data_IF_368642553294
#
_entry.id   IF_368642553294
#
_cell.length_a   1.000
_cell.length_b   1.000
_cell.length_c   1.000
_cell.angle_alpha   90.00
_cell.angle_beta   90.00
_cell.angle_gamma   90.00
#
_symmetry.space_group_name_H-M   'P 1'
#
loop_
_entity.id
_entity.type
_entity.pdbx_description
1 polymer ?
#
# COMPACT_ATOMS: atom_id res chain seq x y z
N UNK A 1 3.77 -0.43 -9.02
CA UNK A 1 2.80 -0.21 -10.78
C UNK A 1 2.60 1.32 -10.83
N UNK A 2 2.48 2.68 -10.20
CA UNK A 2 2.48 3.53 -10.15
C UNK A 2 3.66 4.09 -10.53
N UNK A 3 4.61 4.22 -10.24
CA UNK A 3 5.87 4.30 -11.27
C UNK A 3 6.35 3.75 -12.24
N UNK A 4 6.13 2.66 -12.68
CA UNK A 4 6.19 1.78 -13.88
C UNK A 4 5.23 2.81 -14.85
N UNK A 5 3.99 3.32 -14.74
CA UNK A 5 3.08 4.39 -15.70
C UNK A 5 4.04 5.62 -16.02
N UNK A 6 5.03 6.31 -14.79
CA UNK A 6 5.36 7.21 -14.70
C UNK A 6 6.88 7.31 -15.68
N UNK A 7 7.33 6.42 -15.23
CA UNK A 7 8.89 5.74 -16.30
C UNK A 7 8.11 5.63 -17.81
N UNK A 8 7.39 4.69 -17.76
CA UNK A 8 7.10 4.90 -19.69
C UNK A 8 6.15 6.28 -20.14
N UNK A 9 5.68 6.96 -19.40
CA UNK A 9 5.57 8.54 -19.68
C UNK A 9 6.34 9.15 -20.22
N UNK A 10 7.27 8.90 -19.00
CA UNK A 10 8.85 10.20 -19.06
C UNK A 10 9.78 10.18 -19.85
N UNK A 11 10.15 8.63 -19.85
CA UNK A 11 11.34 7.91 -20.42
C UNK A 11 10.92 7.81 -22.26
N UNK A 12 9.48 7.04 -21.81
CA UNK A 12 9.36 6.67 -23.13
C UNK A 12 8.25 7.22 -24.43
N UNK A 13 7.53 8.02 -23.56
CA UNK A 13 6.75 9.07 -24.26
C UNK A 13 5.48 8.20 -24.20
N UNK A 14 4.64 7.20 -23.66
CA UNK A 14 3.83 6.24 -23.19
C UNK A 14 2.93 6.88 -22.54
N UNK A 15 1.81 7.55 -22.52
CA UNK A 15 1.23 8.13 -21.47
C UNK A 15 -0.44 7.32 -20.98
N UNK A 16 -0.11 6.12 -22.12
CA UNK A 16 -1.49 4.75 -21.57
C UNK A 16 -1.22 4.03 -22.12
N UNK A 17 -0.96 3.15 -21.45
CA UNK A 17 -0.38 1.73 -22.03
C UNK A 17 -2.05 0.60 -22.57
N UNK A 18 -2.98 0.63 -21.73
CA UNK A 18 -3.95 0.05 -21.84
C UNK A 18 -4.99 0.41 -22.98
N UNK A 19 -4.68 1.52 -23.90
CA UNK A 19 -4.69 1.46 -25.46
C UNK A 19 -4.03 0.74 -26.24
N UNK A 20 -2.87 0.49 -25.87
CA UNK A 20 -2.02 -0.03 -26.56
C UNK A 20 -1.79 -1.37 -26.67
N UNK A 21 -1.72 -1.68 -25.44
CA UNK A 21 -1.60 -3.79 -24.99
C UNK A 21 -2.92 -3.89 -24.88
N UNK A 22 -4.04 -2.89 -25.03
CA UNK A 22 -5.54 -3.89 -24.74
C UNK A 22 -5.42 -4.42 -22.62
N UNK A 23 -4.59 -4.61 -21.92
CA UNK A 23 -4.37 -5.09 -20.99
C UNK A 23 -3.83 -4.13 -19.97
N UNK A 24 -4.36 -4.14 -18.58
CA UNK A 24 -3.69 -3.18 -17.30
C UNK A 24 -2.19 -3.54 -17.35
N UNK A 25 -1.42 -2.59 -16.78
CA UNK A 25 -0.06 -2.67 -16.31
C UNK A 25 -0.42 -4.14 -15.25
N UNK A 26 -1.21 -4.18 -14.43
CA UNK A 26 -1.30 -5.33 -13.26
C UNK A 26 -1.84 -6.42 -13.73
N UNK A 27 -2.41 -6.94 -14.69
CA UNK A 27 -2.51 -8.16 -15.88
C UNK A 27 -1.61 -8.30 -16.28
N UNK A 28 -0.74 -7.44 -16.61
CA UNK A 28 0.26 -7.77 -17.67
C UNK A 28 1.67 -8.74 -16.52
N UNK A 29 2.04 -7.57 -16.06
CA UNK A 29 2.80 -8.17 -14.30
C UNK A 29 2.23 -9.64 -14.15
N UNK A 30 0.68 -9.84 -14.12
CA UNK A 30 0.62 -10.98 -13.06
C UNK A 30 0.75 -12.22 -14.62
N UNK A 31 0.36 -11.67 -15.85
CA UNK A 31 0.23 -12.81 -16.72
C UNK A 31 2.50 -12.88 -16.69
N UNK A 32 2.72 -12.40 -16.71
CA UNK A 32 4.60 -12.62 -16.55
C UNK A 32 5.06 -12.58 -15.03
N UNK A 33 4.18 -13.14 -14.66
CA UNK A 33 4.64 -14.03 -13.21
C UNK A 33 5.06 -13.28 -11.86
N UNK A 34 4.96 -12.00 -12.41
CA UNK A 34 5.49 -10.87 -11.12
C UNK A 34 4.17 -10.66 -10.43
N UNK A 35 3.88 -11.33 -9.77
CA UNK A 35 2.81 -11.15 -8.50
C UNK A 35 3.57 -10.83 -7.53
N UNK A 36 2.61 -9.91 -7.05
CA UNK A 36 3.23 -9.35 -5.58
C UNK A 36 2.03 -10.02 -4.58
N UNK A 37 2.66 -10.48 -3.47
CA UNK A 37 1.59 -11.41 -2.63
C UNK A 37 0.73 -10.42 -1.55
N UNK A 38 1.44 -9.04 -1.91
CA UNK A 38 0.42 -7.74 -0.81
C UNK A 38 0.68 -7.30 -2.06
N UNK A 39 -0.56 -6.37 -2.13
CA UNK A 39 -1.32 -5.30 -3.04
C UNK A 39 -0.06 -4.07 -2.99
N UNK A 40 0.38 -3.66 -4.09
CA UNK A 40 1.19 -2.07 -3.36
C UNK A 40 0.66 -1.15 -3.11
N UNK A 41 -0.91 -0.77 -2.49
CA UNK A 41 -1.45 0.28 -2.34
C UNK A 41 -1.31 0.04 -0.62
N UNK A 42 -1.64 -0.96 0.21
CA UNK A 42 -1.78 -1.70 1.18
C UNK A 42 -0.32 -1.68 1.55
N UNK A 43 0.77 -1.63 0.72
CA UNK A 43 2.15 -2.55 0.98
C UNK A 43 2.30 -0.57 1.43
N UNK A 44 2.17 0.56 0.41
CA UNK A 44 2.70 1.64 1.02
C UNK A 44 2.04 2.22 2.42
N UNK A 45 0.80 2.34 2.75
CA UNK A 45 0.05 2.51 3.66
C UNK A 45 1.15 2.16 4.79
N UNK A 46 1.02 0.94 5.18
CA UNK A 46 1.61 0.42 5.90
C UNK A 46 3.28 0.50 5.84
N UNK A 47 3.89 1.13 5.00
CA UNK A 47 5.27 1.60 5.12
C UNK A 47 5.26 3.22 6.18
N UNK A 48 4.28 4.27 5.47
CA UNK A 48 3.96 4.87 6.15
C UNK A 48 3.71 5.07 7.41
N UNK A 49 2.48 3.70 7.86
CA UNK A 49 2.72 3.59 9.21
C UNK A 49 4.05 3.40 10.12
N UNK A 50 4.60 2.69 9.44
CA UNK A 50 6.20 2.21 10.31
C UNK A 50 6.76 3.20 10.06
N UNK A 51 6.72 4.24 9.14
CA UNK A 51 7.46 5.70 9.32
C UNK A 51 7.21 6.52 10.33
N UNK A 52 5.73 7.11 10.44
CA UNK A 52 5.23 7.62 11.73
C UNK A 52 5.06 6.83 12.99
N UNK A 53 5.61 5.39 12.70
CA UNK A 53 5.66 5.30 14.58
C UNK A 53 7.00 5.42 14.72
N UNK A 54 8.07 5.09 13.89
CA UNK A 54 9.51 5.41 14.10
C UNK A 54 9.99 6.71 14.90
N UNK A 55 9.01 7.78 14.17
CA UNK A 55 9.23 9.21 14.60
C UNK A 55 8.32 9.26 15.70
N UNK A 56 7.14 8.80 16.00
CA UNK A 56 6.34 8.81 17.30
C UNK A 56 7.37 7.95 18.65
N UNK A 57 8.01 7.35 18.36
CA UNK A 57 8.92 6.64 19.39
C UNK A 57 10.11 7.69 19.76
N UNK A 58 10.67 8.09 19.31
CA UNK A 58 11.76 9.67 19.41
C UNK A 58 10.76 10.46 19.77
N UNK A 59 9.30 11.29 19.32
CA UNK A 59 8.84 12.37 20.32
C UNK A 59 7.18 11.84 20.27
N UNK A 60 6.89 11.31 21.48
CA UNK A 60 5.93 10.79 21.86
C UNK A 60 5.11 12.00 22.58
N UNK A 61 5.72 13.03 22.47
CA UNK A 61 4.37 14.39 22.39
C UNK A 61 4.02 14.94 21.21
N UNK A 62 4.08 14.58 19.99
CA UNK A 62 3.37 15.23 19.04
C UNK A 62 1.87 13.92 18.76
N UNK A 63 0.80 14.57 19.48
CA UNK A 63 -0.38 14.66 19.33
C UNK A 63 -1.11 14.92 18.43
N UNK A 64 -0.47 15.25 17.07
CA UNK A 64 -0.89 15.73 15.68
C UNK A 64 -0.37 14.09 15.32
N UNK A 65 0.85 13.88 15.20
CA UNK A 65 1.19 12.62 14.65
C UNK A 65 0.64 11.26 15.44
N UNK A 66 0.26 11.42 16.25
CA UNK A 66 -0.26 10.12 17.12
C UNK A 66 -1.87 10.06 16.07
N UNK A 67 -2.27 10.72 16.13
CA UNK A 67 -3.89 11.18 15.48
C UNK A 67 -3.66 10.87 14.42
N UNK A 68 -2.91 11.50 13.76
CA UNK A 68 -2.37 10.53 12.03
C UNK A 68 -1.95 9.19 12.28
N UNK A 69 -1.06 8.50 12.73
CA UNK A 69 -1.50 7.28 12.84
C UNK A 69 -2.33 6.59 13.00
N UNK A 70 -3.28 6.87 13.65
CA UNK A 70 -4.51 6.25 13.91
C UNK A 70 -5.68 6.10 13.13
N UNK A 71 -5.50 7.37 12.08
CA UNK A 71 -5.90 7.32 10.87
C UNK A 71 -5.34 6.12 9.27
N UNK A 72 -4.46 6.13 9.93
CA UNK A 72 -3.17 5.05 8.80
C UNK A 72 -3.54 4.04 9.39
N UNK A 73 -3.37 3.50 10.68
CA UNK A 73 -4.09 2.19 10.94
C UNK A 73 -5.59 2.07 10.45
N UNK A 74 -6.36 2.94 10.72
CA UNK A 74 -7.65 2.60 10.25
C UNK A 74 -8.11 2.19 8.83
N UNK A 75 -7.32 3.05 7.69
CA UNK A 75 -7.06 3.38 6.53
C UNK A 75 -6.82 1.56 6.07
N UNK A 76 -5.98 1.32 7.10
CA UNK A 76 -5.25 -0.06 6.67
C UNK A 76 -6.18 -1.19 6.91
N UNK A 77 -6.64 -1.02 7.80
CA UNK A 77 -7.94 -1.74 8.30
C UNK A 77 -9.07 -2.11 7.08
N UNK A 78 -9.26 -1.21 6.99
CA UNK A 78 -10.49 -1.17 5.81
C UNK A 78 -9.97 -1.81 4.58
N UNK A 79 -8.83 -1.28 3.92
CA UNK A 79 -8.40 -1.87 2.68
C UNK A 79 -7.58 -3.27 2.87
N UNK A 80 -7.52 -3.69 4.20
CA UNK A 80 -7.02 -5.26 4.26
C UNK A 80 -8.55 -6.34 4.32
N UNK A 81 -9.69 -5.56 4.82
CA UNK A 81 -10.81 -5.89 4.75
C UNK A 81 -11.67 -6.00 3.19
N UNK A 82 -11.00 -5.19 2.29
CA UNK A 82 -11.73 -5.31 1.00
C UNK A 82 -10.80 -6.15 0.19
N UNK A 83 -9.40 -6.07 0.62
CA UNK A 83 -8.56 -7.32 -0.15
C UNK A 83 -8.32 -8.69 0.16
N UNK A 84 -9.24 -8.73 1.38
CA UNK A 84 -9.65 -9.90 1.76
C UNK A 84 -11.31 -10.77 1.24
N UNK A 85 -11.69 -10.19 1.12
CA UNK A 85 -13.43 -10.17 0.69
C UNK A 85 -13.37 -10.46 -1.02
N UNK A 86 -12.46 -9.93 -1.58
CA UNK A 86 -12.26 -9.96 -3.17
C UNK A 86 -11.25 -11.20 -3.13
N UNK A 87 -10.67 -11.94 -2.15
CA UNK A 87 -9.91 -13.12 -2.57
C UNK A 87 -8.29 -12.64 -2.53
N UNK A 88 -7.71 -12.06 -2.62
CA UNK A 88 -6.76 -10.93 -3.04
C UNK A 88 -5.83 -11.68 -1.92
N UNK A 89 -5.79 -10.94 -0.77
CA UNK A 89 -5.51 -11.58 0.44
C UNK A 89 -5.97 -12.72 1.47
N UNK A 90 -5.05 -13.59 2.35
CA UNK A 90 -5.49 -14.61 2.75
C UNK A 90 -6.57 -14.06 3.96
N UNK A 91 -7.29 -14.92 4.12
CA UNK A 91 -8.34 -14.44 5.32
C UNK A 91 -7.74 -14.23 6.75
N UNK A 92 -6.57 -15.32 6.67
CA UNK A 92 -5.60 -15.44 8.20
C UNK A 92 -4.66 -13.83 7.76
N UNK A 93 -4.64 -13.13 7.30
CA UNK A 93 -3.56 -11.97 7.21
C UNK A 93 -4.01 -10.92 8.43
N UNK A 94 -2.69 -10.43 8.90
CA UNK A 94 -3.46 -10.11 10.21
C UNK A 94 -2.44 -8.84 10.32
N UNK A 95 -2.71 -7.50 10.40
CA UNK A 95 -2.01 -6.55 10.29
C UNK A 95 -1.68 -6.69 11.78
N UNK A 96 -0.50 -6.56 12.23
CA UNK A 96 0.06 -6.22 13.86
C UNK A 96 -0.15 -5.04 14.16
N UNK A 97 -1.57 -4.17 14.61
CA UNK A 97 -1.43 -2.53 15.08
C UNK A 97 0.21 -2.62 16.06
N UNK A 98 0.60 -1.33 15.76
CA UNK A 98 1.98 -1.10 16.52
C UNK A 98 1.48 0.36 17.79
N UNK A 99 0.11 0.70 17.30
CA UNK A 99 -0.31 1.52 18.84
C UNK A 99 -0.32 0.87 20.02
N UNK A 100 -1.20 -0.86 19.94
CA UNK A 100 -1.12 -1.22 20.95
C UNK A 100 0.34 -1.39 21.60
N UNK A 101 1.83 -0.91 21.25
CA UNK A 101 2.92 -1.20 22.00
C UNK A 101 3.20 0.06 22.60
N UNK A 102 2.27 1.68 21.76
CA UNK A 102 2.80 3.07 23.14
C UNK A 102 2.00 3.51 23.56
N UNK A 103 1.11 2.04 24.14
CA UNK A 103 0.13 2.50 25.46
C UNK A 103 0.93 1.67 26.63
#
# INVERSE_FOLDING_TARGET
MSQIGIKLRDQHAIPLVKPIVKKSIKKILDDNGVKQEIPEDLNNIVKKAVGLQKHLKIHNSDKRNVRSLELVEAKVHRISTYYKKIGVLPKNWKYKSVVAQLE
#
